data_IF_816731297296
#
_entry.id   IF_816731297296
#
_cell.length_a   1.000
_cell.length_b   1.000
_cell.length_c   1.000
_cell.angle_alpha   90.00
_cell.angle_beta   90.00
_cell.angle_gamma   90.00
#
_symmetry.space_group_name_H-M   'P 1'
#
loop_
_entity.id
_entity.type
_entity.pdbx_description
1 polymer ?
#
# COMPACT_ATOMS: atom_id res chain seq x y z
N UNK A 1 -0.35 -13.86 -4.37
CA UNK A 1 -0.58 -12.23 -5.83
C UNK A 1 0.61 -11.31 -5.81
N UNK A 2 0.79 -11.19 -6.87
CA UNK A 2 2.21 -10.27 -7.30
C UNK A 2 1.28 -8.52 -7.85
N UNK A 3 1.64 -7.63 -7.33
CA UNK A 3 1.11 -6.27 -7.52
C UNK A 3 1.66 -5.87 -8.66
N UNK A 4 0.60 -5.60 -9.72
CA UNK A 4 0.97 -4.73 -10.95
C UNK A 4 0.32 -3.60 -11.36
N UNK A 5 0.69 -2.36 -12.13
CA UNK A 5 0.69 -1.47 -12.09
C UNK A 5 -0.96 -1.44 -12.45
N UNK A 6 -1.44 -2.24 -13.56
CA UNK A 6 -2.60 -2.25 -13.73
C UNK A 6 -4.00 -2.50 -12.36
N UNK A 7 -3.56 -3.39 -11.37
CA UNK A 7 -4.39 -3.55 -10.78
C UNK A 7 -4.50 -2.70 -9.69
N UNK A 8 -3.05 -1.91 -9.51
CA UNK A 8 -3.04 -0.24 -8.53
C UNK A 8 -3.81 0.82 -8.92
N UNK A 9 -3.79 0.74 -10.41
CA UNK A 9 -4.47 1.56 -11.35
C UNK A 9 -5.77 0.95 -11.34
N UNK A 10 -6.44 0.73 -11.58
CA UNK A 10 -8.10 -0.18 -11.26
C UNK A 10 -8.03 0.27 -9.72
N UNK A 11 -7.54 -0.37 -8.70
CA UNK A 11 -8.10 -0.10 -7.37
C UNK A 11 -7.88 1.79 -6.63
N UNK A 12 -7.12 2.43 -7.55
CA UNK A 12 -7.20 3.91 -7.53
C UNK A 12 -8.54 4.93 -8.46
N UNK A 13 -8.93 3.93 -9.66
CA UNK A 13 -10.06 4.33 -10.27
C UNK A 13 -9.16 5.33 -11.46
N UNK A 14 -7.99 4.80 -12.00
CA UNK A 14 -7.42 5.77 -12.85
C UNK A 14 -7.31 5.13 -14.30
N UNK A 15 -7.52 5.57 -15.57
CA UNK A 15 -7.72 4.77 -16.38
C UNK A 15 -6.90 5.63 -17.59
N UNK A 16 -5.83 6.73 -17.63
CA UNK A 16 -4.86 7.47 -17.79
C UNK A 16 -3.72 6.89 -17.69
N UNK A 17 -2.33 7.03 -18.94
CA UNK A 17 -1.39 6.71 -18.38
C UNK A 17 -0.48 7.02 -17.77
N UNK A 18 -0.71 8.77 -18.33
CA UNK A 18 0.12 9.99 -17.33
C UNK A 18 1.19 9.63 -16.20
N UNK A 19 0.12 8.96 -15.60
CA UNK A 19 0.44 8.78 -13.88
C UNK A 19 1.10 6.95 -13.85
N UNK A 20 1.03 6.32 -14.91
CA UNK A 20 2.12 5.41 -14.40
C UNK A 20 3.31 5.23 -13.80
N UNK A 21 4.26 6.54 -14.28
CA UNK A 21 5.19 6.69 -13.38
C UNK A 21 5.24 6.98 -12.05
N UNK A 22 3.95 7.62 -11.82
CA UNK A 22 3.53 8.08 -10.13
C UNK A 22 3.13 6.80 -9.69
N UNK A 23 2.08 5.97 -9.89
CA UNK A 23 1.48 4.72 -9.83
C UNK A 23 2.54 4.20 -9.16
N UNK A 24 3.59 3.33 -10.43
CA UNK A 24 4.93 2.29 -10.09
C UNK A 24 5.62 3.50 -9.06
N UNK A 25 6.12 4.17 -8.73
CA UNK A 25 6.93 4.96 -7.88
C UNK A 25 5.85 4.62 -6.18
N UNK A 26 4.65 4.95 -6.33
CA UNK A 26 4.03 4.75 -5.10
C UNK A 26 3.70 3.16 -4.79
N UNK A 27 3.63 2.09 -5.37
CA UNK A 27 3.79 0.78 -5.21
C UNK A 27 4.98 0.67 -4.67
N UNK A 28 6.19 1.08 -5.33
CA UNK A 28 7.77 1.14 -4.72
C UNK A 28 7.65 1.74 -2.68
N UNK A 29 6.59 2.66 -2.73
CA UNK A 29 6.92 3.43 -1.44
C UNK A 29 5.96 2.45 -0.54
N UNK A 30 5.08 2.21 -0.82
CA UNK A 30 3.86 1.18 -0.18
C UNK A 30 4.69 -0.16 0.27
N UNK A 31 5.33 -0.46 -0.80
CA UNK A 31 6.46 -1.71 -0.22
C UNK A 31 7.41 -1.46 0.47
N UNK A 32 8.22 -0.77 0.47
CA UNK A 32 9.10 -0.12 1.33
C UNK A 32 8.66 0.14 2.89
N UNK A 33 7.54 0.66 2.77
CA UNK A 33 7.23 1.12 4.14
C UNK A 33 6.43 -0.22 4.90
N UNK A 34 5.89 -1.62 4.34
CA UNK A 34 5.67 -2.45 4.51
C UNK A 34 6.80 -3.73 5.16
N UNK A 35 7.69 -3.27 4.23
CA UNK A 35 9.20 -3.89 4.66
C UNK A 35 10.01 -3.24 6.07
N UNK A 36 9.83 -1.91 6.26
CA UNK A 36 10.40 -1.12 7.53
C UNK A 36 9.40 -1.25 8.66
N UNK A 37 8.01 -1.97 8.73
CA UNK A 37 7.55 -2.66 10.06
C UNK A 37 7.67 -4.21 9.82
N UNK A 38 8.17 -4.45 8.86
CA UNK A 38 8.82 -6.15 9.12
C UNK A 38 7.99 -7.27 8.38
N UNK A 39 7.36 -6.61 7.45
CA UNK A 39 6.17 -7.45 6.53
C UNK A 39 7.58 -8.04 5.33
N UNK A 40 8.01 -9.42 5.41
CA UNK A 40 8.45 -9.65 4.04
C UNK A 40 7.62 -9.86 2.87
N UNK A 41 8.77 -8.69 2.02
CA UNK A 41 8.21 -7.87 0.97
C UNK A 41 8.56 -8.40 -0.02
N UNK A 42 10.04 -9.55 -0.13
CA UNK A 42 10.58 -10.17 -0.93
C UNK A 42 10.24 -11.56 -1.52
N UNK A 43 9.36 -12.54 -0.55
CA UNK A 43 8.29 -13.39 -0.92
C UNK A 43 8.13 -13.68 -2.30
N UNK A 44 8.15 -14.80 -3.14
CA UNK A 44 7.95 -15.00 -4.31
C UNK A 44 6.13 -15.03 -4.26
N UNK A 45 5.24 -15.17 -3.55
CA UNK A 45 4.05 -14.76 -3.94
C UNK A 45 3.44 -13.90 -2.10
N UNK A 46 3.07 -12.56 -2.52
CA UNK A 46 2.57 -12.21 -0.91
C UNK A 46 0.96 -12.37 -0.75
N UNK A 47 0.81 -12.67 0.56
CA UNK A 47 -0.70 -12.92 0.99
C UNK A 47 -1.29 -12.18 0.59
N UNK A 48 -2.92 -12.51 -0.06
CA UNK A 48 -4.04 -11.51 -0.05
C UNK A 48 -4.04 -10.10 1.06
N UNK A 49 -4.26 -10.24 2.55
CA UNK A 49 -4.08 -9.47 2.75
C UNK A 49 -2.79 -8.30 2.67
N UNK A 50 -1.85 -8.91 2.49
CA UNK A 50 -0.62 -7.88 2.75
C UNK A 50 -0.62 -7.10 1.19
N UNK A 51 -1.07 -7.86 0.38
CA UNK A 51 -1.56 -7.35 -1.13
C UNK A 51 -2.49 -6.56 -1.25
N UNK A 52 -3.45 -6.36 -0.35
CA UNK A 52 -4.50 -5.37 0.02
C UNK A 52 -3.79 -4.23 0.95
N UNK A 53 -3.69 -4.33 1.53
CA UNK A 53 -2.43 -3.76 2.58
C UNK A 53 -1.74 -2.57 1.90
N UNK A 54 -0.83 -2.89 0.94
CA UNK A 54 -0.30 -2.29 -0.51
C UNK A 54 -1.63 -1.75 -1.10
N UNK A 55 -2.31 -2.21 -2.11
CA UNK A 55 -3.03 -0.59 -2.50
C UNK A 55 -3.79 0.21 -1.86
N UNK A 56 -3.78 -0.27 -0.38
CA UNK A 56 -4.49 0.94 0.70
C UNK A 56 -3.66 1.91 0.87
N UNK A 57 -2.34 1.76 1.15
CA UNK A 57 -1.57 2.47 1.05
C UNK A 57 -1.49 3.67 0.34
N UNK A 58 -1.31 2.77 -1.36
CA UNK A 58 -0.96 3.55 -3.31
C UNK A 58 -2.30 4.44 -3.02
N UNK A 59 -3.61 4.33 -3.16
CA UNK A 59 -4.52 4.69 -2.84
C UNK A 59 -4.61 5.98 -1.69
N UNK A 60 -4.17 5.76 -0.42
CA UNK A 60 -3.89 6.53 0.49
C UNK A 60 -2.85 8.11 0.03
N UNK A 61 -1.41 7.52 -0.83
CA UNK A 61 -0.50 8.48 -0.74
C UNK A 61 -0.99 9.44 -2.18
N UNK A 62 -1.77 8.14 -3.53
CA UNK A 62 -1.94 8.85 -4.80
C UNK A 62 -2.96 10.16 -4.01
N UNK A 63 -4.20 9.89 -3.07
CA UNK A 63 -5.12 10.98 -2.91
C UNK A 63 -4.58 11.90 -1.82
N UNK A 64 -3.40 11.62 -1.33
CA UNK A 64 -2.80 12.35 -0.31
C UNK A 64 -1.43 13.11 -0.34
N UNK A 65 -1.36 14.11 -1.50
CA UNK A 65 0.02 14.90 -1.95
C UNK A 65 1.15 15.35 -0.63
N UNK A 66 0.28 16.13 0.24
CA UNK A 66 0.75 16.92 1.33
C UNK A 66 0.79 15.93 2.44
N UNK A 67 2.12 16.28 3.41
CA UNK A 67 2.72 16.12 4.66
C UNK A 67 0.82 16.35 5.14
N UNK A 68 -0.22 16.70 5.05
CA UNK A 68 -0.48 17.78 6.11
C UNK A 68 -1.82 17.99 5.55
N UNK A 69 -2.98 17.26 6.70
CA UNK A 69 -4.40 17.75 6.39
C UNK A 69 -4.98 18.82 7.05
N UNK A 70 -6.27 19.50 6.01
CA UNK A 70 -6.84 20.56 7.39
C UNK A 70 -7.82 19.46 7.85
N UNK A 71 -8.15 18.43 7.83
CA UNK A 71 -8.97 17.80 9.06
C UNK A 71 -8.37 16.30 8.98
N UNK A 72 -8.51 16.25 10.47
CA UNK A 72 -8.21 14.76 11.24
C UNK A 72 -8.42 13.62 10.18
N UNK A 73 -8.14 12.69 9.71
CA UNK A 73 -8.51 11.05 9.11
C UNK A 73 -8.45 10.22 10.19
N UNK A 74 -9.71 9.87 10.58
CA UNK A 74 -9.94 8.62 11.41
C UNK A 74 -9.49 7.54 10.84
N UNK A 75 -8.71 6.51 11.22
CA UNK A 75 -8.63 5.16 11.06
C UNK A 75 -9.04 4.43 11.40
N UNK A 76 -9.51 3.62 10.07
CA UNK A 76 -11.08 2.11 10.16
C UNK A 76 -10.67 1.07 10.95
N UNK A 77 -11.40 0.58 11.40
CA UNK A 77 -11.26 -0.60 12.05
C UNK A 77 -10.90 -1.76 12.02
N UNK A 78 -10.47 -1.83 10.49
CA UNK A 78 -9.49 -2.58 9.97
C UNK A 78 -8.94 -1.77 8.71
N UNK A 79 -7.74 -1.06 9.13
CA UNK A 79 -6.80 -0.57 8.53
C UNK A 79 -5.22 -1.85 8.33
N UNK A 80 -4.37 -0.89 7.58
CA UNK A 80 -3.50 -1.61 7.13
C UNK A 80 -2.74 -2.46 8.38
N UNK A 81 -2.54 -1.91 9.72
CA UNK A 81 -1.92 -2.21 10.53
C UNK A 81 -2.33 -3.78 11.15
N UNK A 82 -4.08 -4.22 11.07
CA UNK A 82 -4.57 -5.00 11.07
C UNK A 82 -4.06 -6.18 10.14
N UNK A 83 -4.11 -5.87 8.86
CA UNK A 83 -4.07 -6.66 7.93
C UNK A 83 -2.82 -7.51 7.64
N UNK A 84 -1.41 -6.89 8.26
CA UNK A 84 -0.05 -6.77 7.92
C UNK A 84 0.22 -7.39 9.62
N UNK A 85 -0.57 -7.05 10.92
CA UNK A 85 -0.39 -7.36 11.67
C UNK A 85 0.20 -9.16 11.67
N UNK A 86 -0.65 -10.09 11.31
CA UNK A 86 0.09 -11.38 11.50
C UNK A 86 1.05 -12.09 10.51
N UNK A 87 1.91 -10.63 9.93
CA UNK A 87 2.59 -11.02 8.77
C UNK A 87 3.92 -10.68 9.39
N UNK A 88 4.08 -9.63 9.88
CA UNK A 88 4.99 -9.05 10.66
C UNK A 88 5.82 -9.94 11.62
N UNK A 89 7.49 -9.94 11.37
CA UNK A 89 8.18 -10.52 12.33
C UNK A 89 8.16 -10.32 13.56
N UNK A 90 7.87 -11.26 14.24
CA UNK A 90 7.77 -10.39 15.67
C UNK A 90 9.53 -10.62 16.43
N UNK A 91 10.10 -9.42 16.13
CA UNK A 91 11.67 -9.03 17.45
C UNK A 91 10.83 -9.40 18.74
N UNK A 92 11.74 -10.59 19.18
CA UNK A 92 11.76 -11.52 20.33
C UNK A 92 12.80 -10.22 21.16
#
# INVERSE_FOLDING_TARGET
>A
MTIDLATAKAHCRIDFDEDDALVQRLIAAAMDHLSSIGVDMEAVYLPSAVCQAVLMLVAHLYENREATASVPVASIAIGVDRLVAPYREVAI
#
